data_IF_004587161251
#
_entry.id   IF_004587161251
#
_cell.length_a   1.000
_cell.length_b   1.000
_cell.length_c   1.000
_cell.angle_alpha   90.00
_cell.angle_beta   90.00
_cell.angle_gamma   90.00
#
_symmetry.space_group_name_H-M   'P 1'
#
loop_
_entity.id
_entity.type
_entity.pdbx_description
1 polymer ?
#
# COMPACT_ATOMS: atom_id res chain seq x y z
N UNK A 1 43.96 -5.57 70.32
CA UNK A 1 42.41 -5.62 69.11
C UNK A 1 41.40 -4.90 68.72
N UNK A 2 40.92 -5.05 67.51
CA UNK A 2 39.91 -3.86 66.31
C UNK A 2 40.41 -3.24 65.63
N UNK A 3 40.41 -3.92 64.58
CA UNK A 3 40.92 -2.82 62.98
C UNK A 3 39.31 -2.04 63.05
N UNK A 4 39.09 -1.04 62.52
CA UNK A 4 38.30 -0.19 62.29
C UNK A 4 38.12 -0.27 60.94
N UNK A 5 37.21 -1.64 60.03
CA UNK A 5 36.38 -1.36 58.70
C UNK A 5 35.92 -0.33 58.18
N UNK A 6 36.83 0.75 57.14
CA UNK A 6 36.25 1.46 56.40
C UNK A 6 35.44 0.83 55.32
N UNK A 7 33.43 1.24 55.88
CA UNK A 7 32.95 0.98 54.69
C UNK A 7 32.90 2.48 53.63
N UNK A 8 33.02 1.72 52.08
CA UNK A 8 33.41 2.58 51.20
C UNK A 8 31.60 2.62 50.93
N UNK A 9 30.45 3.47 50.61
CA UNK A 9 29.24 3.27 50.20
C UNK A 9 29.47 4.22 48.53
N UNK A 10 29.91 3.22 47.56
CA UNK A 10 29.63 3.55 46.38
C UNK A 10 28.05 3.09 45.84
N UNK A 11 27.28 4.32 45.96
CA UNK A 11 26.00 4.15 45.59
C UNK A 11 25.87 4.15 43.87
N UNK A 12 26.11 3.00 43.52
CA UNK A 12 25.43 3.20 41.71
C UNK A 12 24.20 3.71 41.25
N UNK A 13 24.50 5.03 40.69
CA UNK A 13 23.43 5.80 40.53
C UNK A 13 23.34 4.87 39.13
N UNK A 14 21.76 4.12 39.73
CA UNK A 14 20.98 3.43 38.49
C UNK A 14 20.40 4.35 37.97
N UNK A 15 20.90 4.95 36.69
CA UNK A 15 20.18 6.36 35.84
C UNK A 15 19.28 5.69 35.37
N UNK A 16 18.01 6.05 35.73
CA UNK A 16 16.84 6.01 34.59
C UNK A 16 16.94 5.80 33.11
N UNK A 17 16.81 4.66 32.79
CA UNK A 17 17.16 4.15 31.18
C UNK A 17 15.37 4.79 30.56
N UNK A 18 15.73 5.79 29.73
CA UNK A 18 14.65 6.41 28.65
C UNK A 18 14.01 5.57 27.98
N UNK A 19 12.80 4.55 28.09
CA UNK A 19 12.27 3.78 26.79
C UNK A 19 12.69 3.75 25.69
N UNK A 20 13.38 5.00 25.16
CA UNK A 20 13.28 4.99 23.42
C UNK A 20 14.70 5.22 23.19
N UNK A 21 15.80 4.53 23.89
CA UNK A 21 16.98 4.70 23.20
C UNK A 21 17.56 3.34 23.13
N UNK A 22 17.83 3.05 21.77
CA UNK A 22 18.17 1.10 21.82
C UNK A 22 19.74 1.78 21.65
N UNK A 23 20.65 0.62 22.52
CA UNK A 23 22.28 0.67 21.99
C UNK A 23 22.49 -0.25 20.97
N UNK A 24 23.44 0.67 20.55
CA UNK A 24 23.78 -0.28 19.55
C UNK A 24 24.47 -1.79 19.79
N UNK A 25 24.77 -2.22 20.79
CA UNK A 25 24.92 -3.93 21.42
C UNK A 25 23.14 -4.74 21.27
N UNK A 26 22.36 -3.76 21.33
CA UNK A 26 21.11 -4.39 21.06
C UNK A 26 20.46 -4.49 19.46
N UNK A 27 21.00 -3.19 18.97
CA UNK A 27 20.73 -3.78 17.43
C UNK A 27 21.06 -4.53 17.00
N UNK A 28 22.74 -5.26 16.99
CA UNK A 28 23.67 -6.40 16.96
C UNK A 28 23.18 -7.40 16.95
N UNK A 29 22.71 -7.58 18.34
CA UNK A 29 21.59 -8.71 19.18
C UNK A 29 20.67 -8.90 18.04
N UNK A 30 20.04 -8.49 17.16
CA UNK A 30 18.49 -8.36 16.87
C UNK A 30 18.46 -9.39 15.69
N UNK A 31 17.90 -10.26 15.41
CA UNK A 31 17.53 -11.30 14.08
C UNK A 31 17.35 -10.57 12.94
N UNK A 32 17.09 -9.30 12.69
CA UNK A 32 16.87 -8.25 11.44
C UNK A 32 18.06 -7.82 11.53
N UNK A 33 19.01 -7.84 12.16
CA UNK A 33 20.30 -7.33 11.71
C UNK A 33 21.21 -8.60 11.15
N UNK A 34 21.04 -9.65 12.55
CA UNK A 34 21.90 -10.90 11.81
C UNK A 34 21.35 -11.62 10.95
N UNK A 35 19.96 -11.40 10.46
CA UNK A 35 20.06 -11.65 8.77
C UNK A 35 20.40 -10.62 7.38
N UNK A 36 20.32 -9.16 7.48
CA UNK A 36 20.47 -8.58 7.02
C UNK A 36 22.05 -8.24 6.98
N UNK A 37 23.31 -8.62 7.70
CA UNK A 37 24.61 -9.29 8.25
C UNK A 37 24.77 -10.20 6.93
N UNK A 38 23.98 -11.22 7.23
CA UNK A 38 24.28 -12.42 6.27
C UNK A 38 23.61 -12.83 5.28
N UNK A 39 23.05 -11.87 4.81
CA UNK A 39 22.17 -11.83 3.20
C UNK A 39 22.12 -10.44 2.60
N UNK A 40 22.50 -9.55 3.09
CA UNK A 40 22.18 -8.14 2.54
C UNK A 40 22.60 -7.15 2.65
N UNK A 41 23.36 -7.03 3.71
CA UNK A 41 24.12 -5.72 4.58
C UNK A 41 24.99 -5.27 3.79
N UNK A 42 24.99 -3.91 3.52
CA UNK A 42 25.88 -3.03 2.48
C UNK A 42 27.09 -2.66 3.19
N UNK A 43 27.47 -3.06 4.91
CA UNK A 43 28.61 -3.05 5.40
C UNK A 43 29.51 -4.72 5.07
N UNK A 44 28.80 -5.79 5.02
CA UNK A 44 29.12 -6.63 4.59
C UNK A 44 30.22 -6.82 3.55
N UNK A 45 31.27 -7.70 3.68
CA UNK A 45 31.90 -7.72 1.71
C UNK A 45 31.21 -8.88 1.46
N UNK A 46 30.66 -8.71 -0.39
CA UNK A 46 29.65 -9.72 -0.83
C UNK A 46 30.25 -10.83 -1.21
N UNK A 47 31.47 -11.21 -0.77
CA UNK A 47 32.11 -12.56 -0.64
C UNK A 47 31.69 -13.55 0.30
N UNK A 48 31.50 -12.82 1.83
CA UNK A 48 30.79 -13.15 3.12
C UNK A 48 29.62 -13.52 2.86
N UNK A 49 28.57 -12.52 2.26
CA UNK A 49 26.99 -12.85 1.73
C UNK A 49 26.70 -14.25 1.82
N UNK A 50 25.56 -14.58 2.07
CA UNK A 50 25.51 -16.03 2.08
C UNK A 50 24.36 -15.92 0.59
N UNK A 51 24.11 -16.98 -0.21
CA UNK A 51 23.29 -17.32 -1.53
C UNK A 51 22.05 -16.79 -1.07
N UNK A 52 21.27 -15.93 -1.89
CA UNK A 52 19.76 -15.30 -1.79
C UNK A 52 19.19 -16.77 -1.91
N UNK A 53 18.25 -16.28 -0.51
CA UNK A 53 17.07 -17.29 0.24
C UNK A 53 15.83 -16.43 0.20
N UNK A 54 15.11 -16.98 -0.57
CA UNK A 54 13.82 -16.50 -0.98
C UNK A 54 13.26 -16.77 0.49
N UNK A 55 12.91 -17.81 1.12
CA UNK A 55 12.35 -18.29 2.58
C UNK A 55 12.56 -17.12 3.46
N UNK A 56 13.88 -16.59 3.53
CA UNK A 56 13.93 -15.41 4.49
C UNK A 56 12.98 -14.34 4.36
N UNK A 57 12.29 -14.08 3.36
CA UNK A 57 11.52 -13.12 3.13
C UNK A 57 10.14 -13.63 3.39
N UNK A 58 9.64 -14.61 3.38
CA UNK A 58 8.91 -15.26 3.96
C UNK A 58 8.65 -15.28 5.42
N UNK A 59 9.81 -15.80 6.20
CA UNK A 59 9.74 -15.82 7.43
C UNK A 59 9.70 -14.53 7.83
N UNK A 60 10.64 -13.28 7.13
CA UNK A 60 10.83 -12.30 7.50
C UNK A 60 8.95 -11.25 7.98
N UNK A 61 8.46 -11.64 6.73
CA UNK A 61 7.35 -11.34 6.61
C UNK A 61 6.46 -11.84 7.73
N UNK A 62 6.26 -13.26 8.02
CA UNK A 62 5.04 -13.36 8.51
C UNK A 62 5.48 -13.12 10.13
N UNK A 63 6.83 -13.03 10.97
CA UNK A 63 7.35 -12.61 12.24
C UNK A 63 7.46 -11.63 12.56
N UNK A 64 8.03 -10.50 11.78
CA UNK A 64 8.27 -9.44 12.12
C UNK A 64 7.44 -8.53 11.23
N UNK A 65 6.86 -8.36 10.13
CA UNK A 65 6.19 -7.58 9.70
C UNK A 65 4.07 -7.72 9.72
N UNK A 66 3.84 -8.99 9.64
CA UNK A 66 2.33 -9.42 9.52
C UNK A 66 1.96 -9.22 11.14
N UNK A 67 2.96 -10.41 11.94
CA UNK A 67 1.52 -10.45 13.35
C UNK A 67 2.59 -9.98 14.29
N UNK A 68 3.54 -9.14 14.43
CA UNK A 68 4.52 -8.52 15.17
C UNK A 68 3.73 -7.36 15.91
N UNK A 69 3.88 -7.46 17.42
CA UNK A 69 3.40 -6.29 18.23
C UNK A 69 4.20 -5.07 17.85
N UNK A 70 5.07 -4.96 17.31
CA UNK A 70 6.12 -4.01 17.45
C UNK A 70 6.35 -3.72 15.63
N UNK A 71 5.65 -4.09 15.29
CA UNK A 71 5.87 -4.14 13.29
C UNK A 71 5.81 -2.79 12.69
N UNK A 72 5.73 -1.89 13.38
CA UNK A 72 6.38 -0.41 12.55
C UNK A 72 7.58 0.00 13.06
N UNK A 73 8.32 -0.25 14.16
CA UNK A 73 9.84 -0.22 14.83
C UNK A 73 10.35 -2.02 13.89
N UNK A 74 9.67 -2.91 13.80
CA UNK A 74 10.39 -3.65 12.97
C UNK A 74 10.49 -3.51 11.54
N UNK A 75 9.59 -3.06 11.28
CA UNK A 75 9.74 -2.15 9.62
C UNK A 75 10.74 -0.90 9.47
N UNK A 76 11.19 -0.30 10.27
CA UNK A 76 12.06 0.48 10.23
C UNK A 76 13.13 0.55 10.55
N UNK A 77 13.62 -1.07 11.33
CA UNK A 77 14.91 -1.73 11.36
C UNK A 77 15.03 -2.41 9.79
N UNK A 78 14.33 -3.06 9.31
CA UNK A 78 14.14 -3.71 8.21
C UNK A 78 14.75 -2.33 6.87
N UNK A 79 13.46 -1.03 7.20
CA UNK A 79 14.31 -0.16 5.95
C UNK A 79 15.65 0.60 6.05
N UNK A 80 16.05 0.82 7.60
CA UNK A 80 17.32 1.28 7.54
C UNK A 80 18.31 0.13 7.23
N UNK A 81 17.97 -1.31 7.02
CA UNK A 81 19.05 -2.42 6.88
C UNK A 81 18.83 -2.43 5.43
N UNK A 82 18.53 -1.74 4.81
CA UNK A 82 18.31 -1.21 3.19
C UNK A 82 17.63 -2.68 2.99
N UNK A 83 17.05 -3.17 3.25
CA UNK A 83 16.11 -4.40 2.54
C UNK A 83 15.46 -4.38 1.72
N UNK A 84 14.75 -3.54 1.46
CA UNK A 84 14.38 -2.99 -0.06
C UNK A 84 15.41 -3.09 -1.50
N UNK A 85 16.03 -2.42 -1.42
CA UNK A 85 17.23 -2.18 -2.22
C UNK A 85 18.62 -3.23 -2.22
N UNK A 86 18.75 -4.07 -1.44
CA UNK A 86 19.62 -5.08 -1.30
C UNK A 86 19.25 -6.47 -1.77
N UNK A 87 18.27 -6.59 -1.05
CA UNK A 87 17.22 -7.93 -0.77
C UNK A 87 16.13 -8.42 -1.69
N UNK A 88 14.89 -7.16 -1.35
CA UNK A 88 13.47 -7.78 -1.78
C UNK A 88 13.28 -7.43 -3.44
N UNK A 89 13.68 -5.88 -3.98
CA UNK A 89 13.60 -5.92 -5.30
C UNK A 89 14.85 -6.46 -6.25
N UNK A 90 16.21 -6.39 -6.24
CA UNK A 90 16.82 -7.16 -7.06
C UNK A 90 16.18 -8.88 -7.22
N UNK A 91 15.80 -9.35 -6.27
CA UNK A 91 15.21 -10.89 -6.69
C UNK A 91 13.55 -10.93 -7.08
N UNK A 92 12.96 -9.80 -6.74
CA UNK A 92 11.61 -9.85 -7.25
C UNK A 92 12.08 -10.16 -9.04
N UNK A 93 10.38 -11.37 -9.18
CA UNK A 93 10.47 -11.67 -10.13
C UNK A 93 8.77 -12.28 -10.02
N UNK A 94 8.13 -12.12 -11.04
CA UNK A 94 6.26 -12.34 -10.87
C UNK A 94 6.41 -13.49 -10.50
N UNK A 95 6.72 -14.48 -11.44
CA UNK A 95 6.47 -15.88 -11.67
C UNK A 95 6.67 -16.52 -10.41
N UNK A 96 7.64 -16.06 -9.57
CA UNK A 96 8.02 -16.62 -8.40
C UNK A 96 8.00 -16.02 -7.16
N UNK A 97 7.63 -14.69 -7.32
CA UNK A 97 7.28 -13.71 -6.06
C UNK A 97 5.92 -14.65 -5.15
N UNK A 98 6.44 -14.95 -3.68
CA UNK A 98 5.53 -15.04 -3.07
C UNK A 98 4.49 -14.23 -2.59
N UNK A 99 3.25 -13.88 -2.15
CA UNK A 99 2.46 -12.74 -1.37
C UNK A 99 3.10 -12.20 -0.28
N UNK A 100 4.41 -12.87 0.49
CA UNK A 100 4.64 -12.22 1.68
C UNK A 100 6.08 -11.15 0.60
N UNK A 101 6.50 -11.43 -0.42
CA UNK A 101 7.31 -10.65 -1.03
C UNK A 101 6.86 -9.68 -1.40
N UNK A 102 5.96 -9.79 -2.13
CA UNK A 102 4.76 -8.76 -2.54
C UNK A 102 4.76 -7.79 -1.49
N UNK A 103 4.01 -8.06 -0.39
CA UNK A 103 3.36 -7.20 0.67
C UNK A 103 4.88 -6.67 1.81
N UNK A 104 6.29 -7.67 1.33
CA UNK A 104 7.31 -6.77 2.18
C UNK A 104 7.35 -5.79 1.60
N UNK A 105 8.23 -5.53 -0.15
CA UNK A 105 7.90 -4.42 -1.16
C UNK A 105 7.15 -3.30 -0.68
N UNK A 106 6.09 -3.51 -0.22
CA UNK A 106 4.74 -2.76 -0.15
C UNK A 106 4.74 -1.91 1.40
N UNK A 107 5.02 -2.65 2.23
CA UNK A 107 5.61 -2.20 3.59
C UNK A 107 7.02 -1.52 3.49
N UNK A 108 7.85 -1.88 2.94
CA UNK A 108 9.06 -1.20 2.81
C UNK A 108 8.74 0.45 1.98
N UNK A 109 8.27 0.66 0.83
CA UNK A 109 7.68 1.45 0.16
C UNK A 109 6.82 2.48 0.92
N UNK A 110 5.75 2.15 1.82
CA UNK A 110 5.12 3.08 2.29
C UNK A 110 6.05 3.80 3.59
N UNK A 111 6.89 2.93 3.93
CA UNK A 111 8.04 3.07 5.35
C UNK A 111 8.62 3.93 4.93
N UNK A 112 9.03 3.99 3.89
CA UNK A 112 9.83 5.42 2.89
C UNK A 112 9.44 6.38 2.86
N UNK A 113 7.95 6.46 2.50
CA UNK A 113 6.87 7.47 2.59
C UNK A 113 7.06 7.99 3.98
N UNK A 114 6.86 7.18 4.47
CA UNK A 114 6.42 7.66 5.83
C UNK A 114 7.60 8.62 6.95
N UNK A 115 8.90 7.82 6.29
CA UNK A 115 10.54 9.18 6.90
C UNK A 115 10.37 9.91 5.68
N UNK A 116 9.82 9.91 4.65
CA UNK A 116 10.31 11.18 3.52
C UNK A 116 11.57 10.52 2.85
N UNK A 117 11.86 9.77 2.47
CA UNK A 117 13.38 9.08 1.90
C UNK A 117 12.63 8.85 0.18
N UNK A 118 13.49 8.95 -0.63
CA UNK A 118 13.30 8.74 -2.16
C UNK A 118 12.97 7.01 -2.05
N UNK A 119 12.15 6.76 -2.94
CA UNK A 119 11.32 5.97 -2.92
C UNK A 119 12.11 5.40 -4.78
N UNK A 120 11.41 5.92 -5.67
CA UNK A 120 11.31 5.74 -7.42
C UNK A 120 12.67 4.95 -7.80
N UNK A 121 14.15 5.71 -7.37
CA UNK A 121 15.33 5.17 -7.82
C UNK A 121 15.53 3.89 -7.72
N UNK A 122 15.05 3.25 -6.65
CA UNK A 122 15.30 1.73 -6.81
C UNK A 122 14.49 0.82 -7.46
N UNK A 123 13.49 1.24 -8.22
CA UNK A 123 12.62 0.86 -8.89
C UNK A 123 13.44 0.32 -10.61
N UNK A 124 14.00 1.90 -10.93
CA UNK A 124 14.43 2.32 -11.75
C UNK A 124 15.98 1.09 -12.14
N UNK A 125 16.16 0.22 -11.59
CA UNK A 125 17.79 -0.65 -11.48
C UNK A 125 17.18 -1.79 -12.19
N UNK A 126 15.65 -1.87 -12.39
CA UNK A 126 15.24 -3.32 -13.02
C UNK A 126 13.64 -2.61 -13.55
N UNK A 127 13.41 -1.46 -14.23
CA UNK A 127 12.09 -0.85 -15.09
C UNK A 127 11.40 -2.15 -15.40
N UNK A 128 11.96 -2.89 -16.19
CA UNK A 128 11.05 -4.00 -16.66
C UNK A 128 9.82 -4.84 -15.78
N UNK A 129 10.30 -5.36 -14.28
CA UNK A 129 9.96 -5.95 -13.63
C UNK A 129 8.70 -5.14 -13.11
N UNK A 130 8.92 -3.51 -13.06
CA UNK A 130 7.40 -2.56 -12.55
C UNK A 130 6.65 -2.73 -12.83
N UNK A 131 5.76 -2.93 -14.10
CA UNK A 131 4.78 -3.28 -14.53
C UNK A 131 3.81 -5.07 -13.97
N UNK A 132 4.77 -5.84 -13.85
CA UNK A 132 4.53 -6.99 -13.22
C UNK A 132 3.96 -7.12 -12.20
N UNK A 133 5.05 -6.13 -11.07
CA UNK A 133 4.97 -5.84 -9.66
C UNK A 133 4.09 -5.05 -9.77
N UNK A 134 3.56 -3.90 -10.09
CA UNK A 134 1.85 -3.19 -10.31
C UNK A 134 1.09 -4.53 -9.98
N UNK A 135 1.08 -4.62 -11.38
CA UNK A 135 -0.27 -5.67 -11.26
C UNK A 135 -0.37 -6.78 -10.66
N UNK A 136 0.51 -6.95 -10.04
CA UNK A 136 0.54 -7.90 -8.84
C UNK A 136 -0.52 -7.20 -7.29
N UNK A 137 -0.16 -5.94 -7.44
CA UNK A 137 -0.66 -5.14 -5.89
C UNK A 137 -2.10 -4.98 -6.68
N UNK A 138 -2.19 -4.51 -7.83
CA UNK A 138 -3.67 -4.32 -8.13
C UNK A 138 -4.68 -5.78 -7.91
N UNK A 139 -4.23 -7.03 -8.21
CA UNK A 139 -4.71 -8.48 -8.64
C UNK A 139 -4.82 -8.60 -6.76
N UNK A 140 -4.10 -8.04 -6.06
CA UNK A 140 -3.67 -8.45 -4.54
C UNK A 140 -5.13 -7.79 -3.81
N UNK A 141 -5.08 -6.26 -4.27
CA UNK A 141 -6.35 -5.70 -4.34
C UNK A 141 -7.52 -5.65 -4.39
N UNK A 142 -7.95 -7.12 -5.69
CA UNK A 142 -8.77 -7.51 -6.30
C UNK A 142 -8.66 -8.79 -6.77
N UNK A 143 -8.96 -9.11 -5.81
CA UNK A 143 -8.41 -11.00 -6.30
C UNK A 143 -9.52 -11.31 -6.99
N UNK A 144 -9.37 -12.11 -8.01
CA UNK A 144 -10.52 -12.75 -9.15
C UNK A 144 -11.34 -14.19 -8.11
N UNK A 145 -12.34 -14.52 -8.70
CA UNK A 145 -12.87 -15.37 -8.26
C UNK A 145 -12.77 -16.58 -7.59
N UNK A 146 -11.59 -16.77 -8.98
CA UNK A 146 -10.78 -18.28 -9.00
C UNK A 146 -9.38 -17.93 -8.23
N UNK A 147 -9.00 -16.93 -7.24
CA UNK A 147 -8.19 -16.77 -6.87
C UNK A 147 -7.42 -18.14 -6.06
N UNK A 148 -6.78 -18.90 -5.91
CA UNK A 148 -6.18 -20.04 -4.93
C UNK A 148 -5.21 -19.52 -4.14
N UNK A 149 -5.36 -19.06 -3.22
CA UNK A 149 -4.43 -18.43 -2.27
C UNK A 149 -5.18 -17.54 -0.68
N UNK A 150 -4.28 -17.55 -0.11
CA UNK A 150 -4.62 -16.78 1.28
C UNK A 150 -4.85 -14.89 0.32
N UNK A 151 -6.22 -14.90 0.71
CA UNK A 151 -6.38 -13.31 0.34
C UNK A 151 -6.43 -12.24 1.35
N UNK A 152 -6.18 -10.96 1.37
CA UNK A 152 -5.41 -9.59 1.82
C UNK A 152 -5.95 -10.15 2.96
N UNK A 153 -5.72 -9.86 4.32
CA UNK A 153 -6.52 -9.09 5.69
C UNK A 153 -6.29 -7.60 5.47
N UNK A 154 -7.43 -7.23 6.69
CA UNK A 154 -7.48 -6.32 6.38
C UNK A 154 -5.91 -4.93 6.68
N UNK A 155 -5.32 -5.04 7.10
CA UNK A 155 -3.98 -4.32 7.00
C UNK A 155 -3.46 -4.53 5.87
N UNK A 156 -3.51 -5.65 5.58
CA UNK A 156 -2.53 -5.82 4.18
C UNK A 156 -3.32 -4.89 2.97
N UNK A 157 -4.59 -4.87 2.92
CA UNK A 157 -5.48 -4.16 1.93
C UNK A 157 -5.12 -2.37 2.33
N UNK A 158 -5.02 -2.21 3.22
CA UNK A 158 -4.66 -0.99 3.98
C UNK A 158 -3.70 -0.43 3.35
N UNK A 159 -2.30 -1.20 3.93
CA UNK A 159 -0.85 -1.03 3.08
C UNK A 159 -0.80 -0.86 1.41
N UNK A 160 -2.05 -1.79 0.73
CA UNK A 160 -2.14 -1.69 -0.32
C UNK A 160 -2.89 -0.88 -0.96
N UNK A 161 -3.53 -0.05 -0.51
CA UNK A 161 -4.15 1.10 -0.57
C UNK A 161 -3.38 2.44 -0.49
N UNK A 162 -2.37 2.19 0.65
CA UNK A 162 -1.51 3.58 0.81
C UNK A 162 -0.22 3.32 -0.38
N UNK A 163 0.01 1.94 -0.49
CA UNK A 163 0.83 2.22 -1.79
C UNK A 163 0.45 2.58 -2.89
N UNK A 164 -0.51 2.24 -3.34
CA UNK A 164 -1.30 2.88 -4.50
C UNK A 164 -1.42 4.01 -4.31
N UNK A 165 -2.23 4.82 -3.42
CA UNK A 165 -1.98 6.43 -3.29
C UNK A 165 -0.54 6.99 -3.87
N UNK A 166 0.29 6.51 -2.93
CA UNK A 166 1.62 6.86 -3.03
C UNK A 166 1.76 6.61 -4.58
N UNK A 167 1.63 5.90 -5.45
CA UNK A 167 2.13 5.60 -7.11
C UNK A 167 1.14 6.84 -7.78
N UNK A 168 -0.39 6.89 -7.37
CA UNK A 168 -1.23 8.10 -7.92
C UNK A 168 -0.84 9.14 -7.74
N UNK A 169 -0.23 9.55 -6.69
CA UNK A 169 0.18 10.68 -6.24
C UNK A 169 1.70 10.87 -6.87
N UNK A 170 2.59 9.92 -7.47
CA UNK A 170 4.14 10.00 -7.80
C UNK A 170 4.15 10.00 -9.48
N UNK A 171 2.85 10.27 -10.43
CA UNK A 171 2.51 10.52 -11.10
C UNK A 171 3.41 11.54 -12.40
N UNK A 172 4.24 11.88 -11.75
CA UNK A 172 5.41 12.94 -12.49
C UNK A 172 6.86 11.73 -12.21
N UNK A 173 6.82 11.12 -12.13
CA UNK A 173 8.09 9.46 -12.57
C UNK A 173 7.27 8.78 -13.36
N UNK A 174 7.92 8.41 -14.40
CA UNK A 174 7.55 7.94 -15.89
C UNK A 174 7.14 6.40 -15.10
N UNK A 175 7.78 5.13 -14.31
CA UNK A 175 7.19 4.28 -13.58
C UNK A 175 5.95 4.60 -12.97
N UNK A 176 5.30 5.58 -12.27
CA UNK A 176 4.51 5.42 -11.83
C UNK A 176 3.23 6.19 -13.17
N UNK A 177 3.19 7.14 -13.77
CA UNK A 177 2.48 7.38 -14.91
C UNK A 177 2.75 6.56 -15.66
N UNK A 178 2.94 5.72 -16.19
CA UNK A 178 2.58 4.68 -17.73
C UNK A 178 1.61 3.94 -17.29
N UNK A 179 1.88 3.39 -15.33
CA UNK A 179 1.26 2.16 -15.07
C UNK A 179 -0.74 3.12 -14.26
N UNK A 180 0.12 4.21 -13.55
CA UNK A 180 -1.72 4.92 -13.10
C UNK A 180 -2.25 5.50 -14.24
N UNK A 181 -1.71 6.02 -15.42
CA UNK A 181 -2.88 6.56 -16.49
C UNK A 181 -3.58 5.40 -17.03
N UNK A 182 -3.30 4.00 -17.24
CA UNK A 182 -4.36 3.54 -17.51
C UNK A 182 -5.26 2.94 -16.85
N UNK A 183 -5.33 3.35 -15.64
CA UNK A 183 -6.30 3.08 -14.61
C UNK A 183 -7.90 4.41 -14.85
N UNK A 184 -6.98 5.58 -14.89
CA UNK A 184 -7.65 7.22 -14.83
C UNK A 184 -7.67 7.43 -16.38
N UNK A 185 -7.71 6.83 -17.23
CA UNK A 185 -8.00 7.45 -18.54
C UNK A 185 -9.26 7.26 -19.35
N UNK A 186 -9.65 8.10 -20.61
CA UNK A 186 -10.97 8.19 -20.85
C UNK A 186 -11.67 6.47 -21.07
N UNK A 187 -10.77 5.64 -21.58
CA UNK A 187 -11.11 4.02 -21.32
C UNK A 187 -11.89 3.36 -20.30
N UNK A 188 -11.74 3.89 -18.94
CA UNK A 188 -12.08 3.87 -17.42
C UNK A 188 -13.71 3.82 -17.75
N UNK A 189 -14.40 4.64 -18.67
CA UNK A 189 -15.46 4.90 -18.78
C UNK A 189 -16.38 4.01 -19.52
N UNK A 190 -16.08 2.50 -20.24
CA UNK A 190 -16.51 1.32 -20.18
C UNK A 190 -17.11 1.05 -19.18
N UNK A 191 -16.64 1.34 -17.76
CA UNK A 191 -17.01 0.81 -16.65
C UNK A 191 -19.11 1.45 -16.09
N UNK A 192 -18.91 2.70 -16.70
CA UNK A 192 -20.46 3.39 -16.43
C UNK A 192 -21.29 2.57 -17.56
N UNK A 193 -22.62 3.23 -16.64
CA UNK A 193 -23.93 2.73 -17.11
C UNK A 193 -24.33 3.08 -18.67
N UNK A 194 -24.71 3.11 -19.50
CA UNK A 194 -24.87 3.01 -21.43
C UNK A 194 -25.71 4.44 -21.29
N UNK A 195 -26.07 4.58 -20.42
CA UNK A 195 -26.82 6.15 -20.26
C UNK A 195 -26.04 6.82 -19.89
N UNK A 196 -25.25 6.98 -18.41
CA UNK A 196 -24.14 7.80 -18.04
C UNK A 196 -23.61 7.82 -18.95
N UNK A 197 -22.76 6.94 -19.53
CA UNK A 197 -21.49 7.28 -20.72
C UNK A 197 -22.46 8.04 -21.38
N UNK A 198 -23.47 7.91 -21.89
CA UNK A 198 -24.19 8.64 -23.25
C UNK A 198 -24.06 10.35 -23.15
N UNK A 199 -24.66 10.38 -21.97
CA UNK A 199 -24.82 11.98 -21.24
C UNK A 199 -23.86 12.57 -21.35
N UNK A 200 -22.53 11.88 -21.03
CA UNK A 200 -21.47 12.50 -20.64
C UNK A 200 -20.85 12.80 -22.00
N UNK A 201 -20.61 11.73 -23.27
CA UNK A 201 -19.88 11.98 -24.73
C UNK A 201 -21.45 13.07 -25.36
N UNK A 202 -22.44 13.20 -25.07
CA UNK A 202 -22.86 14.55 -25.45
C UNK A 202 -22.72 15.94 -24.76
N UNK A 203 -22.60 16.08 -23.62
CA UNK A 203 -21.75 17.24 -23.10
C UNK A 203 -20.91 17.56 -24.02
N UNK A 204 -20.07 17.19 -24.07
CA UNK A 204 -18.06 17.19 -24.26
C UNK A 204 -18.21 16.78 -25.77
N UNK A 205 -18.49 16.77 -26.96
CA UNK A 205 -18.40 16.25 -28.57
C UNK A 205 -17.15 16.15 -28.44
N UNK A 206 -15.95 16.49 -28.59
CA UNK A 206 -14.75 16.18 -28.39
C UNK A 206 -14.59 14.88 -27.79
N UNK A 207 -14.82 14.16 -26.19
CA UNK A 207 -14.83 12.78 -25.77
C UNK A 207 -15.57 12.24 -26.68
N UNK A 208 -16.39 12.53 -27.39
CA UNK A 208 -17.31 11.47 -28.37
C UNK A 208 -16.34 11.11 -29.63
N UNK A 209 -15.78 12.43 -30.05
CA UNK A 209 -14.46 11.59 -31.12
C UNK A 209 -13.23 10.97 -30.85
N UNK A 210 -12.94 11.22 -29.39
CA UNK A 210 -11.84 9.95 -28.88
C UNK A 210 -12.53 8.93 -28.27
N UNK A 211 -13.72 8.90 -27.95
CA UNK A 211 -14.28 7.77 -27.44
C UNK A 211 -14.66 6.45 -28.31
N UNK A 212 -15.35 6.89 -30.00
CA UNK A 212 -15.43 6.48 -31.44
C UNK A 212 -14.16 5.90 -31.44
N UNK A 213 -12.89 6.72 -31.65
CA UNK A 213 -11.50 6.17 -32.16
C UNK A 213 -11.04 4.93 -30.99
N UNK A 214 -11.32 5.08 -29.91
CA UNK A 214 -10.96 3.62 -28.90
C UNK A 214 -11.46 2.72 -29.06
N UNK A 215 -12.77 2.98 -29.54
CA UNK A 215 -13.94 1.79 -29.83
C UNK A 215 -13.37 0.68 -31.34
N UNK A 216 -12.78 1.96 -32.53
CA UNK A 216 -12.23 1.08 -33.63
C UNK A 216 -11.11 1.04 -33.32
N UNK A 217 -10.45 0.81 -32.26
CA UNK A 217 -8.66 0.29 -31.98
C UNK A 217 -9.50 -0.76 -31.45
N UNK A 218 -10.89 -1.14 -31.01
CA UNK A 218 -11.18 -2.51 -30.21
C UNK A 218 -12.01 -3.51 -30.73
N UNK A 219 -12.57 -3.10 -32.36
CA UNK A 219 -13.09 -3.76 -32.87
C UNK A 219 -12.70 -5.19 -32.82
N UNK A 220 -12.39 -6.23 -32.22
CA UNK A 220 -12.19 -7.50 -32.21
C UNK A 220 -10.80 -8.11 -31.25
N UNK A 221 -10.44 -7.27 -30.51
CA UNK A 221 -9.05 -7.74 -29.58
C UNK A 221 -8.97 -6.86 -28.47
N UNK A 222 -10.34 -6.58 -27.96
CA UNK A 222 -9.56 -5.80 -26.10
C UNK A 222 -9.45 -7.25 -25.83
N UNK A 223 -8.06 -7.20 -25.24
CA UNK A 223 -7.44 -7.81 -24.04
C UNK A 223 -8.41 -8.01 -22.66
N UNK A 224 -8.65 -8.85 -22.05
CA UNK A 224 -9.09 -9.01 -21.14
C UNK A 224 -8.52 -8.37 -19.86
N UNK A 225 -7.47 -8.18 -20.04
CA UNK A 225 -6.36 -7.68 -19.11
C UNK A 225 -7.00 -5.88 -19.01
N UNK A 226 -7.05 -5.47 -20.52
CA UNK A 226 -7.25 -3.69 -20.60
C UNK A 226 -8.70 -3.74 -20.02
N UNK A 227 -9.81 -4.95 -19.96
CA UNK A 227 -10.67 -4.73 -19.70
C UNK A 227 -11.09 -4.52 -18.30
N UNK A 228 -10.21 -5.39 -17.82
CA UNK A 228 -10.39 -5.81 -16.00
C UNK A 228 -9.43 -4.21 -15.89
N UNK A 229 -8.61 -3.54 -16.22
CA UNK A 229 -8.17 -2.39 -15.90
C UNK A 229 -8.72 -1.07 -15.60
N UNK A 230 -9.87 -0.92 -16.78
CA UNK A 230 -10.77 -0.24 -16.92
C UNK A 230 -11.40 -0.24 -15.66
N UNK A 231 -11.86 -1.74 -15.25
CA UNK A 231 -12.86 -1.84 -14.18
C UNK A 231 -12.43 -1.86 -12.62
N UNK A 232 -10.85 -1.64 -12.66
CA UNK A 232 -10.35 -1.85 -11.52
C UNK A 232 -11.17 -0.67 -10.44
N UNK A 233 -10.92 0.68 -10.36
CA UNK A 233 -11.05 1.74 -9.65
C UNK A 233 -12.63 1.32 -8.87
N UNK A 234 -13.28 1.05 -10.17
CA UNK A 234 -15.41 0.85 -9.83
C UNK A 234 -15.07 -0.21 -8.91
N UNK A 235 -14.48 -1.19 -9.19
CA UNK A 235 -14.90 -2.62 -8.84
C UNK A 235 -14.23 -2.29 -7.32
N UNK A 236 -13.00 -1.70 -7.29
CA UNK A 236 -12.27 -1.51 -5.89
C UNK A 236 -13.35 -0.45 -4.97
N UNK A 237 -13.92 0.69 -5.31
CA UNK A 237 -15.06 1.29 -5.01
C UNK A 237 -16.14 0.59 -4.79
N UNK A 238 -16.58 -0.86 -5.39
CA UNK A 238 -17.55 -1.77 -5.03
C UNK A 238 -17.03 -2.70 -3.42
N UNK A 239 -16.30 -2.89 -4.17
CA UNK A 239 -15.81 -3.83 -2.40
C UNK A 239 -15.58 -2.87 -1.35
N UNK A 240 -14.99 -1.49 -1.29
CA UNK A 240 -14.73 -0.54 -0.50
C UNK A 240 -16.21 -0.32 0.38
N UNK A 241 -17.32 -0.57 -0.59
CA UNK A 241 -18.70 -0.01 0.07
C UNK A 241 -19.38 -1.47 0.61
N UNK A 242 -19.17 -2.90 0.37
CA UNK A 242 -19.10 -3.56 0.77
C UNK A 242 -18.88 -3.69 1.68
N UNK A 243 -17.71 -3.77 2.23
CA UNK A 243 -17.08 -3.61 3.70
C UNK A 243 -17.55 -2.14 4.76
N UNK A 244 -17.74 -1.53 3.96
CA UNK A 244 -18.09 -0.19 4.98
C UNK A 244 -19.74 -0.38 5.23
N UNK A 245 -20.55 -1.32 4.48
CA UNK A 245 -21.89 -1.41 4.67
C UNK A 245 -21.94 -3.16 5.62
N UNK A 246 -21.10 -3.46 5.55
CA UNK A 246 -20.82 -4.90 6.27
C UNK A 246 -20.82 -4.55 8.16
N UNK A 247 -20.37 -2.93 7.93
CA UNK A 247 -20.08 -2.37 9.95
C UNK A 247 -21.73 -2.25 10.43
N UNK A 248 -21.81 -2.59 11.39
CA UNK A 248 -23.09 -2.74 12.61
C UNK A 248 -22.99 -1.06 13.04
N UNK A 249 -24.04 -1.11 13.26
CA UNK A 249 -24.20 0.46 14.46
C UNK A 249 -23.88 0.04 16.02
N UNK A 250 -24.20 -0.92 16.06
CA UNK A 250 -23.76 -1.59 17.68
C UNK A 250 -22.97 -2.91 17.36
N UNK A 251 -21.78 -2.62 18.62
CA UNK A 251 -21.39 -3.91 18.73
C UNK A 251 -19.94 -3.56 18.48
N UNK A 252 -19.05 -4.44 18.47
CA UNK A 252 -17.09 -4.44 17.86
C UNK A 252 -17.01 -4.37 16.42
N UNK A 253 -16.06 -3.47 16.18
CA UNK A 253 -15.65 -3.31 15.46
C UNK A 253 -14.22 -3.10 15.26
N UNK A 254 -13.69 -4.14 14.55
CA UNK A 254 -12.15 -4.55 13.90
C UNK A 254 -11.49 -2.87 14.11
N UNK A 255 -10.23 -2.30 14.64
CA UNK A 255 -9.82 -1.18 14.48
C UNK A 255 -9.25 -1.28 12.85
N UNK A 256 -8.89 -2.66 12.22
CA UNK A 256 -8.43 -2.77 11.20
C UNK A 256 -9.44 -2.18 9.79
N UNK A 257 -10.54 -2.37 10.42
CA UNK A 257 -11.64 -2.46 9.13
C UNK A 257 -11.70 -0.33 9.44
N UNK A 258 -11.40 0.01 10.47
CA UNK A 258 -12.08 1.10 10.79
C UNK A 258 -10.67 2.25 9.56
N UNK A 259 -9.35 1.50 10.23
CA UNK A 259 -8.59 2.04 9.01
C UNK A 259 -8.19 2.39 7.81
N UNK A 260 -8.90 1.10 7.42
CA UNK A 260 -8.93 0.59 5.67
C UNK A 260 -9.64 1.56 5.06
N UNK A 261 -11.06 2.12 5.67
CA UNK A 261 -12.04 2.74 5.50
C UNK A 261 -11.47 4.34 5.57
N UNK A 262 -11.16 4.82 6.18
CA UNK A 262 -10.35 6.02 6.62
C UNK A 262 -8.99 6.22 5.51
N UNK A 263 -8.21 5.12 5.22
CA UNK A 263 -7.36 5.17 4.24
C UNK A 263 -7.68 4.91 2.77
N UNK A 264 -8.89 4.10 2.46
CA UNK A 264 -9.41 4.64 1.11
C UNK A 264 -10.03 5.78 1.13
N UNK A 265 -10.66 6.44 1.69
CA UNK A 265 -11.34 7.97 1.47
C UNK A 265 -10.29 8.78 1.66
N UNK A 266 -9.10 8.52 1.88
CA UNK A 266 -7.96 9.30 1.42
C UNK A 266 -7.82 9.25 0.61
N UNK A 267 -7.39 7.82 0.16
CA UNK A 267 -6.88 7.57 -1.50
C UNK A 267 -7.79 8.23 -2.35
N UNK A 268 -9.13 8.11 -2.26
CA UNK A 268 -10.48 8.60 -3.38
C UNK A 268 -10.18 10.21 -3.43
N UNK A 269 -10.15 10.97 -1.83
CA UNK A 269 -9.69 12.71 -1.75
C UNK A 269 -8.79 13.16 -3.18
N UNK A 270 -7.69 12.31 -2.69
CA UNK A 270 -6.48 12.75 -3.27
C UNK A 270 -6.15 12.34 -4.79
N UNK A 271 -6.98 11.13 -5.03
CA UNK A 271 -7.21 10.87 -7.12
C UNK A 271 -8.54 12.20 -7.32
N UNK A 272 -9.47 12.77 -6.37
CA UNK A 272 -10.05 13.88 -7.08
C UNK A 272 -9.57 15.42 -7.07
N UNK A 273 -8.49 15.34 -6.01
CA UNK A 273 -7.59 16.57 -5.88
C UNK A 273 -6.59 16.56 -6.99
N UNK A 274 -6.35 15.57 -7.47
CA UNK A 274 -5.26 16.02 -8.53
C UNK A 274 -6.14 15.65 -10.36
N UNK A 275 -5.73 17.01 -11.03
CA UNK A 275 -6.09 16.76 -12.48
C UNK A 275 -6.12 15.49 -13.39
N UNK A 276 -4.78 14.83 -13.26
CA UNK A 276 -4.55 14.29 -14.42
C UNK A 276 -5.49 12.88 -13.89
N UNK A 277 -5.70 12.70 -12.78
CA UNK A 277 -6.80 11.73 -12.26
C UNK A 277 -7.96 11.70 -12.07
N UNK A 278 -8.14 12.97 -11.65
CA UNK A 278 -9.75 13.65 -11.74
C UNK A 278 -11.12 13.49 -13.05
N UNK A 279 -10.17 13.92 -13.93
CA UNK A 279 -11.13 13.93 -14.92
C UNK A 279 -12.01 12.90 -15.30
N UNK A 280 -11.70 11.63 -15.48
CA UNK A 280 -12.35 10.81 -16.31
C UNK A 280 -12.84 10.07 -14.49
N UNK A 281 -11.73 9.87 -13.65
CA UNK A 281 -12.81 9.42 -11.98
C UNK A 281 -13.81 9.46 -11.60
N UNK A 282 -13.58 11.02 -11.66
CA UNK A 282 -15.02 12.02 -11.06
C UNK A 282 -16.21 11.21 -11.58
N UNK A 283 -16.41 11.25 -13.36
CA UNK A 283 -17.70 10.86 -13.38
C UNK A 283 -17.90 9.31 -12.63
N UNK A 284 -17.27 8.32 -12.84
CA UNK A 284 -17.23 6.98 -12.31
C UNK A 284 -17.11 7.18 -10.36
N UNK A 285 -16.61 7.64 -9.95
CA UNK A 285 -16.98 7.89 -8.54
C UNK A 285 -18.26 8.82 -8.30
N UNK A 286 -18.96 9.63 -8.92
CA UNK A 286 -20.51 10.13 -8.80
C UNK A 286 -21.39 9.00 -9.14
N UNK A 287 -20.76 7.79 -9.91
CA UNK A 287 -21.90 6.87 -10.89
C UNK A 287 -21.95 5.94 -9.68
N UNK A 288 -20.94 5.32 -9.11
CA UNK A 288 -20.72 4.29 -7.74
C UNK A 288 -21.99 4.96 -6.41
N UNK A 289 -22.01 6.22 -6.43
CA UNK A 289 -22.51 6.81 -5.43
C UNK A 289 -22.08 6.76 -3.98
N UNK A 290 -20.89 6.33 -4.09
CA UNK A 290 -19.64 6.31 -2.68
C UNK A 290 -19.67 7.42 -1.81
N UNK A 291 -19.90 8.66 -2.38
CA UNK A 291 -20.31 9.68 -1.34
C UNK A 291 -21.01 9.33 -0.15
N UNK A 292 -22.81 9.55 -1.50
CA UNK A 292 -24.04 9.48 -0.39
C UNK A 292 -23.74 8.05 0.39
N UNK A 293 -23.62 7.12 0.00
CA UNK A 293 -23.19 5.85 0.55
C UNK A 293 -22.41 6.33 1.83
N UNK A 294 -21.43 6.74 1.61
CA UNK A 294 -20.29 6.62 2.90
C UNK A 294 -21.21 8.09 4.09
N UNK A 295 -21.81 8.74 3.13
CA UNK A 295 -22.30 9.57 4.11
C UNK A 295 -23.77 9.49 5.36
N UNK A 296 -24.66 8.38 4.74
CA UNK A 296 -25.46 7.60 5.94
C UNK A 296 -24.88 6.17 6.19
N UNK A 297 -23.79 5.73 6.17
CA UNK A 297 -22.75 4.35 6.65
C UNK A 297 -23.36 4.53 8.32
N UNK A 298 -23.61 3.39 8.94
CA UNK A 298 -23.66 2.92 10.02
C UNK A 298 -22.09 3.78 10.67
N UNK A 299 -20.82 3.26 9.96
CA UNK A 299 -19.48 4.22 10.52
C UNK A 299 -19.65 5.68 11.16
N UNK A 300 -19.94 6.59 10.08
CA UNK A 300 -20.39 7.89 10.77
C UNK A 300 -20.88 8.54 12.23
N UNK A 301 -22.04 7.23 12.33
CA UNK A 301 -22.55 7.18 13.33
C UNK A 301 -21.53 6.53 14.95
N UNK A 302 -20.69 5.90 14.91
CA UNK A 302 -20.08 5.67 16.00
C UNK A 302 -18.45 6.26 15.97
N UNK A 303 -18.46 5.90 17.62
CA UNK A 303 -17.26 7.08 17.82
C UNK A 303 -16.07 6.40 17.18
N UNK A 304 -15.58 5.14 16.76
CA UNK A 304 -15.06 4.85 15.91
C UNK A 304 -14.41 5.62 14.64
N UNK A 305 -15.67 5.87 14.21
CA UNK A 305 -15.41 6.37 13.06
C UNK A 305 -15.63 7.87 12.70
N UNK A 306 -15.33 8.30 14.18
CA UNK A 306 -14.79 10.18 14.45
C UNK A 306 -13.91 10.69 13.21
N UNK A 307 -12.73 9.96 12.70
CA UNK A 307 -11.91 10.77 11.86
C UNK A 307 -12.55 9.89 10.30
N UNK A 308 -12.99 9.14 9.98
CA UNK A 308 -13.66 8.88 8.61
C UNK A 308 -14.66 9.84 8.30
N UNK A 309 -15.67 10.54 9.53
CA UNK A 309 -16.57 11.15 9.05
C UNK A 309 -15.84 13.03 9.05
N UNK A 310 -14.73 12.71 9.80
CA UNK A 310 -14.12 14.55 9.13
C UNK A 310 -13.75 14.98 7.79
N UNK A 311 -13.54 13.47 6.83
CA UNK A 311 -12.44 13.28 5.39
C UNK A 311 -13.50 13.84 4.67
N UNK A 312 -14.61 13.56 5.56
CA UNK A 312 -16.28 13.91 4.74
C UNK A 312 -16.07 15.68 4.93
N UNK A 313 -16.03 16.15 5.53
CA UNK A 313 -16.20 17.67 5.60
C UNK A 313 -15.15 19.06 5.19
N UNK A 314 -14.19 18.31 4.23
CA UNK A 314 -13.21 19.46 3.85
C UNK A 314 -13.82 19.73 2.07
N UNK A 315 -14.71 19.36 1.38
CA UNK A 315 -15.14 19.97 0.23
C UNK A 315 -16.40 20.26 -0.12
N UNK A 316 -16.94 21.11 1.10
CA UNK A 316 -18.43 21.77 0.44
C UNK A 316 -18.49 22.65 1.22
#
# INVERSE_FOLDING_TARGET
MKQKRKHSNHVEDIGKQNPHTVTVSQISADIIWQLAAQYWSPETQIEELLPYNANIIDDIYCREILDHKTATRRIMMLEFSQYLEKYLWPNYKRETATHAHLMSIVAMVNEKFRERVEVWPIFETKPEEYPAFFRHVLETCLPGNDSKGRHATMREKTALIVFLNHCFNSMEIELCREQAKRLVSLSMWSCLQPKRLEQELREVPEWRKFWRRLQKKEKGNVKAEVEWERHFLQNLIIQFLSILEAISLEGDVQPSIVAYCERFLEFIIDLEALLPTRRFFNTVLDDTHLLVRAQICNLVQREDGKLFGQGRRKKY
#
